data_IF_003691495163
#
_entry.id   IF_003691495163
#
_cell.length_a   1.000
_cell.length_b   1.000
_cell.length_c   1.000
_cell.angle_alpha   90.00
_cell.angle_beta   90.00
_cell.angle_gamma   90.00
#
_symmetry.space_group_name_H-M   'P 1'
#
loop_
_entity.id
_entity.type
_entity.pdbx_description
1 polymer ?
#
# COMPACT_ATOMS: atom_id res chain seq x y z
N UNK A 1 -15.56 -13.67 2.32
CA UNK A 1 -14.92 -13.84 3.69
C UNK A 1 -14.25 -12.32 3.61
N UNK A 2 -13.85 -11.40 4.60
CA UNK A 2 -13.40 -10.37 5.33
C UNK A 2 -11.64 -11.36 5.17
N UNK A 3 -10.96 -10.96 4.90
CA UNK A 3 -9.66 -11.08 4.99
C UNK A 3 -8.88 -10.71 6.69
N UNK A 4 -8.29 -10.92 7.40
CA UNK A 4 -7.34 -10.50 8.87
C UNK A 4 -6.41 -9.67 7.96
N UNK A 5 -6.61 -8.18 8.01
CA UNK A 5 -4.72 -7.96 8.36
C UNK A 5 -4.37 -8.39 9.20
N UNK A 6 -2.91 -8.17 9.28
CA UNK A 6 -1.85 -8.43 9.83
C UNK A 6 -0.69 -8.10 9.96
N UNK A 7 -0.20 -7.40 10.72
CA UNK A 7 1.33 -6.50 10.59
C UNK A 7 2.34 -6.62 12.21
N UNK A 8 3.37 -6.48 12.07
CA UNK A 8 4.54 -6.50 12.81
C UNK A 8 4.49 -5.18 13.55
N UNK A 9 3.95 -5.14 14.99
CA UNK A 9 3.41 -3.79 15.61
C UNK A 9 4.70 -2.95 15.57
N UNK A 10 6.06 -3.51 16.32
CA UNK A 10 7.56 -2.51 16.02
C UNK A 10 7.67 -2.14 15.09
N UNK A 11 6.82 -2.68 13.74
CA UNK A 11 7.59 -2.26 12.29
C UNK A 11 6.68 -0.82 12.28
N UNK A 12 5.43 -0.87 13.09
CA UNK A 12 4.01 -0.17 12.60
C UNK A 12 4.46 0.99 13.11
N UNK A 13 5.23 1.31 14.29
CA UNK A 13 5.50 2.04 14.84
C UNK A 13 6.88 3.31 14.78
N UNK A 14 7.68 2.12 13.70
CA UNK A 14 8.89 2.69 12.85
C UNK A 14 8.76 3.46 11.73
N UNK A 15 7.46 3.09 11.16
CA UNK A 15 6.62 3.55 10.02
C UNK A 15 6.42 4.81 10.25
N UNK A 16 5.36 4.93 11.47
CA UNK A 16 4.85 6.24 11.61
C UNK A 16 5.79 7.18 12.04
N UNK A 17 6.87 6.96 13.12
CA UNK A 17 7.99 7.97 12.97
C UNK A 17 9.18 8.27 12.16
N UNK A 18 9.27 7.40 11.21
CA UNK A 18 10.09 7.71 10.01
C UNK A 18 9.72 8.09 8.66
N UNK A 19 8.54 7.53 8.43
CA UNK A 19 7.76 7.84 7.42
C UNK A 19 6.07 8.46 7.37
N UNK A 20 5.72 8.78 8.64
CA UNK A 20 4.60 9.56 8.66
C UNK A 20 3.22 8.78 8.34
N UNK A 21 3.48 7.44 8.15
CA UNK A 21 2.08 6.78 7.48
C UNK A 21 1.93 5.28 8.76
N UNK A 22 0.92 4.84 8.79
CA UNK A 22 0.91 3.62 9.46
C UNK A 22 0.12 2.23 8.54
N UNK A 23 0.26 1.19 8.82
CA UNK A 23 -0.77 0.16 8.39
C UNK A 23 -2.03 0.88 9.21
N UNK A 24 -2.86 1.22 9.72
CA UNK A 24 -3.87 1.70 10.37
C UNK A 24 -4.58 2.55 9.18
N UNK A 25 -3.61 3.88 8.73
CA UNK A 25 -3.77 4.33 7.67
C UNK A 25 -4.24 3.32 5.97
N UNK A 26 -3.38 2.71 6.47
CA UNK A 26 -3.87 1.57 4.72
C UNK A 26 -5.16 1.23 5.01
N UNK A 27 -5.31 0.45 5.98
CA UNK A 27 -6.61 0.41 6.03
C UNK A 27 -7.51 0.99 5.62
N UNK A 28 -7.26 2.22 6.41
CA UNK A 28 -8.80 3.62 6.64
C UNK A 28 -8.52 3.84 4.50
N UNK A 29 -7.52 3.80 3.77
CA UNK A 29 -7.36 4.15 2.86
C UNK A 29 -7.57 2.83 1.38
N UNK A 30 -8.17 1.57 2.44
CA UNK A 30 -8.81 0.74 1.62
C UNK A 30 -10.27 0.70 2.05
N UNK A 31 -10.53 1.52 2.78
CA UNK A 31 -12.13 1.23 3.01
C UNK A 31 -12.76 2.59 2.17
N UNK A 32 -12.13 3.99 1.88
CA UNK A 32 -11.92 4.71 1.96
C UNK A 32 -11.50 5.24 0.21
N UNK A 33 -11.93 3.40 -0.76
CA UNK A 33 -11.33 3.67 -2.55
C UNK A 33 -10.20 4.70 -2.45
N UNK A 34 -9.17 4.38 -1.94
CA UNK A 34 -8.11 5.34 -1.91
C UNK A 34 -6.83 3.99 -2.39
N UNK A 35 -7.53 2.58 -2.68
CA UNK A 35 -6.37 2.12 -3.37
C UNK A 35 -6.31 2.47 -4.61
N UNK A 36 -4.97 2.45 -5.44
CA UNK A 36 -5.17 3.13 -6.76
C UNK A 36 -4.74 1.56 -7.92
N UNK A 37 -4.15 0.49 -7.58
CA UNK A 37 -3.78 -0.47 -7.97
C UNK A 37 -3.36 -1.67 -6.94
N UNK A 38 -3.22 -2.94 -7.74
CA UNK A 38 -2.52 -4.14 -6.71
C UNK A 38 -1.71 -4.56 -7.56
N UNK A 39 -0.51 -4.78 -7.55
CA UNK A 39 0.65 -5.30 -8.81
C UNK A 39 1.27 -6.78 -8.06
N UNK A 40 1.64 -7.37 -8.85
CA UNK A 40 2.51 -8.71 -8.22
C UNK A 40 3.96 -7.80 -8.15
N UNK A 41 4.50 -8.32 -7.11
CA UNK A 41 5.89 -8.10 -7.26
C UNK A 41 6.93 -9.28 -7.71
N UNK A 42 7.30 -8.71 -9.25
CA UNK A 42 7.83 -9.41 -9.93
C UNK A 42 9.28 -10.23 -9.35
N UNK A 43 10.14 -9.76 -8.28
CA UNK A 43 11.15 -9.57 -7.99
C UNK A 43 10.91 -10.54 -6.68
N UNK A 44 9.59 -10.78 -5.97
CA UNK A 44 9.07 -11.31 -4.97
C UNK A 44 7.99 -12.41 -5.40
N UNK A 45 8.44 -13.64 -5.69
CA UNK A 45 7.07 -14.87 -6.03
C UNK A 45 5.95 -15.25 -4.91
N UNK A 46 4.66 -14.97 -4.84
CA UNK A 46 4.09 -15.28 -3.84
C UNK A 46 3.58 -13.88 -3.24
N UNK A 47 4.36 -12.83 -3.37
CA UNK A 47 4.38 -11.77 -3.06
C UNK A 47 3.46 -10.36 -3.71
N UNK A 48 2.47 -9.79 -3.28
CA UNK A 48 1.98 -8.25 -4.03
C UNK A 48 2.11 -6.93 -3.40
N UNK A 49 2.33 -6.08 -3.91
CA UNK A 49 1.96 -4.41 -3.95
C UNK A 49 0.69 -4.05 -4.20
N UNK A 50 -0.16 -3.49 -2.89
CA UNK A 50 -0.72 -2.45 -3.10
C UNK A 50 -0.30 -0.90 -3.28
N UNK A 51 -1.08 0.02 -4.12
CA UNK A 51 -0.61 1.26 -4.38
C UNK A 51 -1.62 1.48 -4.27
N UNK A 52 -1.70 2.89 -3.31
CA UNK A 52 -2.97 3.36 -2.43
C UNK A 52 -2.36 4.83 -2.63
N UNK A 53 -3.43 5.96 -3.11
CA UNK A 53 -3.14 7.39 -2.84
C UNK A 53 -3.06 8.00 -1.28
N UNK A 54 -2.02 8.30 -0.84
CA UNK A 54 -1.61 8.73 0.74
C UNK A 54 -1.36 10.24 0.73
N UNK A 55 -2.10 11.92 0.97
CA UNK A 55 -1.61 13.14 0.74
C UNK A 55 -1.22 13.36 -0.69
N UNK A 56 -1.85 13.12 -1.84
CA UNK A 56 -1.67 13.08 -3.19
C UNK A 56 -0.53 12.77 -3.74
N UNK A 57 0.37 11.54 -2.86
CA UNK A 57 1.71 10.53 -3.38
C UNK A 57 0.85 9.03 -3.03
N UNK A 58 1.68 8.45 -4.13
CA UNK A 58 1.30 7.13 -4.12
C UNK A 58 2.73 6.13 -3.46
N UNK A 59 2.06 5.43 -2.44
CA UNK A 59 2.71 4.90 -1.49
C UNK A 59 2.23 3.23 -1.68
N UNK A 60 3.63 2.51 -1.65
CA UNK A 60 3.50 1.10 -2.52
C UNK A 60 3.50 0.06 -1.25
N UNK A 61 2.57 -0.55 -0.39
CA UNK A 61 2.49 -1.78 0.61
C UNK A 61 2.59 -3.30 0.17
N UNK A 62 4.00 -3.68 0.18
CA UNK A 62 4.11 -5.38 -0.32
C UNK A 62 3.46 -5.98 0.89
N UNK A 63 2.62 -6.73 0.69
CA UNK A 63 2.27 -7.54 1.19
C UNK A 63 2.40 -9.33 0.55
N UNK A 64 1.61 -10.15 1.70
CA UNK A 64 2.10 -11.38 1.20
C UNK A 64 0.21 -11.94 1.98
N UNK A 65 -0.10 -12.43 0.58
CA UNK A 65 -1.84 -13.31 1.46
C UNK A 65 -1.76 -14.57 1.46
N UNK A 66 -3.02 -15.23 2.02
CA UNK A 66 -3.40 -16.96 2.20
C UNK A 66 -4.86 -16.86 1.94
N UNK A 67 -5.62 -17.84 2.11
CA UNK A 67 -7.17 -17.78 2.34
C UNK A 67 -7.70 -16.84 3.05
N UNK A 68 -7.09 -16.98 3.97
CA UNK A 68 -7.69 -16.16 5.86
C UNK A 68 -7.12 -14.87 6.00
N UNK A 69 -5.94 -14.75 5.92
CA UNK A 69 -5.10 -13.26 6.33
C UNK A 69 -4.36 -12.71 5.06
N UNK A 70 -3.93 -11.21 5.20
CA UNK A 70 -3.47 -10.71 4.65
C UNK A 70 -1.99 -9.80 5.79
N UNK A 71 -0.97 -10.34 5.10
CA UNK A 71 0.58 -9.46 5.88
C UNK A 71 1.17 -8.33 5.41
N UNK A 72 0.84 -7.63 6.05
CA UNK A 72 1.82 -6.25 5.54
C UNK A 72 3.26 -6.30 6.05
N UNK A 73 3.97 -6.04 4.70
CA UNK A 73 5.87 -5.93 4.94
C UNK A 73 6.48 -4.40 5.62
N UNK A 74 5.89 -3.58 4.69
CA UNK A 74 6.70 -2.66 4.55
C UNK A 74 5.63 -1.36 4.09
N UNK A 75 5.69 0.25 4.16
CA UNK A 75 5.15 0.69 3.58
C UNK A 75 6.35 1.89 2.80
N UNK A 76 5.94 2.23 1.87
CA UNK A 76 7.48 3.27 1.13
C UNK A 76 6.74 4.45 0.26
N UNK A 77 7.01 5.44 0.44
CA UNK A 77 6.70 6.33 -1.34
C UNK A 77 7.05 5.71 -2.54
N UNK A 78 6.32 6.01 -3.28
CA UNK A 78 6.94 5.02 -4.94
C UNK A 78 6.32 6.24 -6.20
N UNK A 79 8.05 6.80 -6.19
CA UNK A 79 7.67 7.88 -6.92
C UNK A 79 7.35 7.36 -8.63
N UNK A 80 7.49 6.36 -8.96
CA UNK A 80 6.97 5.61 -10.09
C UNK A 80 5.63 5.37 -10.08
N UNK A 81 5.09 5.18 -9.06
CA UNK A 81 3.59 4.65 -8.84
C UNK A 81 2.77 5.97 -9.01
N UNK A 82 3.48 6.99 -8.54
CA UNK A 82 3.08 8.73 -8.13
C UNK A 82 2.89 9.04 -9.33
N UNK A 83 3.78 9.05 -10.89
CA UNK A 83 3.51 9.37 -11.69
C UNK A 83 2.71 8.10 -12.78
N UNK A 84 2.77 6.99 -12.59
CA UNK A 84 1.55 5.82 -13.62
C UNK A 84 0.36 6.46 -12.77
N UNK A 85 -0.15 6.96 -11.83
CA UNK A 85 -0.99 6.84 -11.75
C UNK A 85 -1.90 8.22 -11.19
N UNK A 86 -0.96 9.34 -10.47
CA UNK A 86 -1.50 10.48 -10.26
C UNK A 86 -1.18 11.64 -10.75
N UNK A 87 0.23 11.38 -11.85
CA UNK A 87 1.06 12.61 -12.51
C UNK A 87 0.15 12.18 -14.49
N UNK A 88 -0.09 11.27 -14.24
CA UNK A 88 -0.73 11.03 -15.92
C UNK A 88 -2.31 11.12 -16.00
N UNK A 89 -3.04 11.46 -15.28
CA UNK A 89 -4.19 11.57 -15.23
C UNK A 89 -5.16 12.81 -15.89
N UNK A 90 -4.08 14.02 -15.77
CA UNK A 90 -4.04 15.52 -16.07
C UNK A 90 -4.27 16.05 -17.86
N UNK A 91 -4.14 14.96 -19.00
CA UNK A 91 -4.02 14.83 -19.97
C UNK A 91 -5.42 14.56 -20.88
N UNK A 92 -6.59 14.00 -20.58
CA UNK A 92 -7.75 13.48 -21.33
C UNK A 92 -8.80 14.37 -21.21
N UNK A 93 -8.83 15.64 -20.43
CA UNK A 93 -9.76 16.40 -20.58
C UNK A 93 -10.07 17.83 -22.00
#
# INVERSE_FOLDING_TARGET
>A
MKKFADWNEEKNQWLKQNRGISYEEVLIAMDDNQVLDVVDNESHPGQKIMVINFNNYAYAIPYVENESKIFFKTIYPSRKYTKVYLEGKDNDE
#
